data_IF_208490093807
#
_entry.id   IF_208490093807
#
_cell.length_a   1.000
_cell.length_b   1.000
_cell.length_c   1.000
_cell.angle_alpha   90.00
_cell.angle_beta   90.00
_cell.angle_gamma   90.00
#
_symmetry.space_group_name_H-M   'P 1'
#
loop_
_entity.id
_entity.type
_entity.pdbx_description
1 polymer ?
#
# COMPACT_ATOMS: atom_id res chain seq x y z
N UNK A 1 -8.37 10.75 -32.82
CA UNK A 1 -8.97 9.44 -33.21
C UNK A 1 -7.55 8.92 -32.72
N UNK A 2 -8.73 7.39 -31.92
CA UNK A 2 -8.04 5.87 -31.53
C UNK A 2 -7.06 6.36 -30.73
N UNK A 3 -6.90 4.99 -29.36
CA UNK A 3 -7.94 4.60 -28.69
C UNK A 3 -8.05 4.58 -27.24
N UNK A 4 -8.60 3.84 -26.58
CA UNK A 4 -8.94 3.60 -25.19
C UNK A 4 -8.12 2.26 -24.66
N UNK A 5 -6.75 2.11 -24.24
CA UNK A 5 -7.00 0.56 -23.11
C UNK A 5 -7.11 0.25 -22.26
N UNK A 6 -8.46 -0.36 -21.65
CA UNK A 6 -8.47 -0.41 -19.89
C UNK A 6 -7.95 -2.06 -19.85
N UNK A 7 -7.26 -2.53 -18.87
CA UNK A 7 -6.61 -3.78 -18.97
C UNK A 7 -8.38 -4.61 -17.88
N UNK A 8 -8.16 -5.92 -18.35
CA UNK A 8 -9.17 -6.46 -18.15
C UNK A 8 -9.48 -7.77 -16.77
N UNK A 9 -10.58 -7.51 -15.97
CA UNK A 9 -10.72 -8.01 -14.90
C UNK A 9 -11.26 -9.76 -15.04
N UNK A 10 -10.26 -10.80 -14.00
CA UNK A 10 -10.31 -11.66 -15.50
C UNK A 10 -11.63 -12.79 -14.81
N UNK A 11 -11.96 -14.06 -15.43
CA UNK A 11 -12.99 -14.62 -15.86
C UNK A 11 -12.44 -15.49 -15.00
N UNK A 12 -13.74 -16.10 -13.70
CA UNK A 12 -13.84 -17.52 -13.02
C UNK A 12 -14.26 -18.81 -14.16
N UNK A 13 -12.88 -19.81 -14.49
CA UNK A 13 -13.61 -20.62 -15.49
C UNK A 13 -14.29 -21.35 -13.56
N UNK A 14 -15.39 -22.55 -14.62
CA UNK A 14 -15.73 -23.76 -13.81
C UNK A 14 -16.20 -24.87 -14.45
N UNK A 15 -15.22 -26.05 -13.94
CA UNK A 15 -15.16 -27.05 -14.46
C UNK A 15 -15.84 -28.27 -14.04
N UNK A 16 -16.08 -29.15 -14.51
CA UNK A 16 -16.96 -30.84 -14.28
C UNK A 16 -15.75 -31.38 -14.15
N UNK A 17 -15.92 -32.67 -13.40
CA UNK A 17 -15.15 -33.77 -12.96
C UNK A 17 -16.21 -34.91 -13.43
N UNK A 18 -15.98 -35.95 -14.00
CA UNK A 18 -17.10 -37.66 -14.08
C UNK A 18 -15.92 -38.72 -13.65
N UNK A 19 -16.40 -39.58 -13.16
CA UNK A 19 -17.46 -40.10 -12.74
C UNK A 19 -17.06 -41.64 -11.75
N UNK A 20 -17.72 -42.25 -11.41
CA UNK A 20 -17.98 -43.85 -11.45
C UNK A 20 -19.12 -44.18 -11.05
N UNK A 21 -19.76 -45.17 -11.40
CA UNK A 21 -20.63 -45.70 -11.03
C UNK A 21 -20.14 -47.48 -11.44
N UNK A 22 -20.75 -48.16 -9.43
CA UNK A 22 -20.91 -49.14 -9.66
C UNK A 22 -21.86 -49.78 -8.82
N UNK A 23 -22.97 -50.20 -9.67
CA UNK A 23 -23.99 -51.21 -8.82
C UNK A 23 -23.84 -52.75 -7.87
N UNK A 24 -24.96 -52.32 -7.36
CA UNK A 24 -25.14 -54.18 -7.14
C UNK A 24 -26.59 -54.85 -6.49
N UNK A 25 -26.89 -54.75 -7.40
CA UNK A 25 -28.23 -56.08 -7.49
C UNK A 25 -29.22 -56.02 -6.45
N UNK A 26 -30.12 -56.75 -7.21
CA UNK A 26 -31.49 -56.45 -6.79
C UNK A 26 -31.86 -58.33 -6.72
N UNK A 27 -31.72 -58.65 -5.27
CA UNK A 27 -33.45 -59.93 -4.66
C UNK A 27 -32.79 -60.18 -3.25
N UNK A 28 -34.04 -60.65 -2.26
CA UNK A 28 -35.01 -60.78 -2.48
C UNK A 28 -35.87 -61.78 -1.77
N UNK A 29 -37.05 -61.96 -1.47
CA UNK A 29 -37.48 -62.79 -0.34
C UNK A 29 -37.48 -63.15 1.54
N UNK A 30 -38.21 -63.05 2.24
CA UNK A 30 -38.01 -63.30 3.32
C UNK A 30 -39.19 -62.70 4.23
N UNK A 31 -40.57 -63.23 4.60
CA UNK A 31 -41.41 -62.37 5.12
C UNK A 31 -41.73 -62.41 6.46
N UNK A 32 -42.36 -61.87 7.48
CA UNK A 32 -43.45 -61.95 8.41
C UNK A 32 -44.44 -60.95 8.42
N UNK A 33 -45.60 -60.85 8.25
CA UNK A 33 -47.15 -60.52 9.50
C UNK A 33 -48.42 -61.13 9.04
N UNK A 34 -48.67 -62.00 9.57
CA UNK A 34 -49.87 -62.66 9.26
C UNK A 34 -50.70 -61.83 9.63
N UNK A 35 -52.22 -62.29 8.27
CA UNK A 35 -53.29 -61.28 7.78
C UNK A 35 -54.40 -61.86 9.41
N UNK A 36 -55.47 -60.97 9.82
CA UNK A 36 -56.08 -61.54 10.68
C UNK A 36 -57.46 -60.51 9.79
N UNK A 37 -59.04 -61.06 9.69
CA UNK A 37 -59.96 -60.19 8.95
C UNK A 37 -60.75 -59.08 9.63
N UNK A 38 -61.83 -58.85 9.03
CA UNK A 38 -62.54 -57.75 9.68
C UNK A 38 -63.64 -57.67 10.33
N UNK A 39 -64.25 -56.75 10.93
CA UNK A 39 -65.17 -55.97 11.38
C UNK A 39 -65.16 -55.11 12.27
N UNK A 40 -65.99 -53.76 11.63
CA UNK A 40 -66.35 -53.05 12.48
C UNK A 40 -66.66 -51.58 11.75
N UNK A 41 -67.95 -51.68 10.90
CA UNK A 41 -68.64 -50.20 10.76
C UNK A 41 -68.82 -49.06 11.97
N UNK A 42 -68.02 -48.44 12.45
CA UNK A 42 -68.01 -47.43 13.56
C UNK A 42 -67.89 -45.96 12.34
N UNK A 43 -69.11 -45.56 11.85
CA UNK A 43 -69.40 -44.34 11.42
C UNK A 43 -68.93 -43.28 12.53
N UNK A 44 -67.83 -43.21 13.34
CA UNK A 44 -67.24 -42.29 13.65
C UNK A 44 -67.80 -41.22 13.02
N UNK A 45 -68.73 -40.40 13.16
CA UNK A 45 -69.45 -39.08 12.58
C UNK A 45 -68.09 -38.07 12.67
N UNK A 46 -66.96 -37.66 12.13
CA UNK A 46 -66.02 -36.82 11.78
C UNK A 46 -66.77 -35.52 12.04
N UNK A 47 -66.44 -34.99 13.07
CA UNK A 47 -67.44 -33.71 13.46
C UNK A 47 -66.40 -33.06 12.88
N UNK A 48 -66.33 -32.79 11.56
CA UNK A 48 -65.42 -31.45 11.29
C UNK A 48 -65.26 -30.54 11.31
N UNK A 49 -64.98 -29.97 12.36
CA UNK A 49 -64.83 -28.86 13.51
C UNK A 49 -64.17 -27.96 11.94
N UNK A 50 -65.22 -27.26 11.23
CA UNK A 50 -64.72 -26.28 10.71
C UNK A 50 -63.55 -25.05 10.65
N UNK A 51 -62.44 -25.27 11.31
CA UNK A 51 -61.37 -24.28 11.74
C UNK A 51 -61.44 -23.75 11.05
N UNK A 52 -61.80 -22.06 11.12
CA UNK A 52 -62.19 -21.13 9.95
C UNK A 52 -60.57 -20.69 9.97
N UNK A 53 -59.72 -21.24 8.58
CA UNK A 53 -58.15 -20.43 8.92
C UNK A 53 -58.50 -19.69 8.22
N UNK A 54 -57.62 -18.55 8.49
CA UNK A 54 -57.14 -17.26 8.03
C UNK A 54 -55.60 -17.06 7.14
N UNK A 55 -55.64 -16.34 6.75
CA UNK A 55 -53.70 -16.71 5.94
C UNK A 55 -53.32 -15.12 7.31
N UNK A 56 -52.46 -15.96 7.45
CA UNK A 56 -51.71 -14.95 8.44
C UNK A 56 -50.99 -13.86 7.47
N UNK A 57 -51.29 -12.21 8.01
CA UNK A 57 -50.79 -11.68 7.30
C UNK A 57 -49.17 -10.72 7.16
N UNK A 58 -48.31 -10.25 6.85
CA UNK A 58 -46.80 -9.80 6.86
C UNK A 58 -46.95 -8.54 7.96
N UNK A 59 -46.79 -8.62 8.59
CA UNK A 59 -46.44 -7.82 9.73
C UNK A 59 -44.93 -7.09 10.53
N UNK A 60 -43.52 -7.99 9.27
CA UNK A 60 -42.39 -7.65 9.73
C UNK A 60 -42.01 -5.95 8.96
N UNK A 61 -40.97 -5.66 9.78
CA UNK A 61 -40.69 -3.95 9.97
C UNK A 61 -41.84 -2.95 10.14
N UNK A 62 -43.15 -3.65 10.60
CA UNK A 62 -44.02 -2.68 11.05
C UNK A 62 -43.85 -2.44 12.45
N UNK A 63 -44.59 -1.23 13.19
CA UNK A 63 -44.68 -1.36 14.38
C UNK A 63 -44.94 -2.12 14.94
N UNK A 64 -45.06 -2.76 16.74
CA UNK A 64 -45.55 -3.23 17.12
C UNK A 64 -47.33 -2.69 17.18
N UNK A 65 -47.11 -1.89 17.53
CA UNK A 65 -48.55 -1.29 18.05
C UNK A 65 -49.57 -1.73 16.53
N UNK A 66 -49.54 -1.04 15.07
CA UNK A 66 -50.16 -2.15 13.77
C UNK A 66 -49.81 -2.73 13.39
N UNK A 67 -48.92 -3.49 13.92
CA UNK A 67 -48.62 -5.50 13.65
C UNK A 67 -50.16 -6.10 14.75
N UNK A 68 -50.26 -5.63 15.96
CA UNK A 68 -50.93 -6.19 16.72
C UNK A 68 -52.45 -5.56 16.46
N UNK A 69 -52.74 -4.35 15.75
CA UNK A 69 -53.81 -4.14 15.76
C UNK A 69 -54.13 -4.66 14.19
N UNK A 70 -53.75 -4.77 13.32
CA UNK A 70 -53.91 -5.72 11.89
C UNK A 70 -54.26 -7.13 12.47
N UNK A 71 -53.18 -8.00 13.04
CA UNK A 71 -53.31 -9.25 13.72
C UNK A 71 -54.87 -9.60 14.34
N UNK A 72 -55.08 -8.45 15.33
CA UNK A 72 -56.50 -8.47 16.15
C UNK A 72 -57.05 -8.83 15.30
N UNK A 73 -57.41 -7.44 14.69
CA UNK A 73 -58.65 -7.19 13.38
C UNK A 73 -58.89 -8.66 12.84
N UNK A 74 -58.18 -9.41 12.56
CA UNK A 74 -58.22 -10.89 11.52
C UNK A 74 -58.46 -11.78 12.88
N UNK A 75 -58.59 -11.88 13.89
CA UNK A 75 -59.01 -12.51 14.98
C UNK A 75 -57.87 -13.58 15.73
N UNK A 76 -56.46 -13.20 15.54
CA UNK A 76 -55.59 -13.82 16.00
C UNK A 76 -55.09 -13.06 17.12
N UNK A 77 -54.69 -13.80 17.94
CA UNK A 77 -53.84 -13.64 19.33
C UNK A 77 -52.50 -12.85 18.87
N UNK A 78 -51.90 -12.05 19.69
CA UNK A 78 -50.49 -11.88 19.92
C UNK A 78 -49.82 -11.65 20.81
N UNK A 79 -49.13 -12.52 20.85
CA UNK A 79 -47.98 -12.01 21.72
C UNK A 79 -46.20 -11.55 21.14
N UNK A 80 -45.79 -11.06 21.85
CA UNK A 80 -44.70 -9.74 21.49
C UNK A 80 -43.04 -10.19 22.42
N UNK A 81 -42.03 -10.31 21.76
CA UNK A 81 -40.60 -10.60 22.85
C UNK A 81 -39.78 -9.74 22.04
N UNK A 82 -39.28 -9.23 22.59
CA UNK A 82 -37.43 -8.65 22.61
C UNK A 82 -36.58 -9.94 22.21
N UNK A 83 -36.33 -9.85 20.46
CA UNK A 83 -35.32 -10.81 19.90
C UNK A 83 -34.38 -10.39 20.42
N UNK A 84 -33.64 -8.85 20.92
CA UNK A 84 -32.04 -8.82 21.19
C UNK A 84 -31.99 -8.79 22.73
N UNK A 85 -32.69 -8.12 23.59
CA UNK A 85 -32.12 -7.87 24.84
C UNK A 85 -33.30 -8.54 25.89
N UNK A 86 -34.37 -9.02 25.56
CA UNK A 86 -35.22 -9.39 26.59
C UNK A 86 -36.22 -8.27 27.10
N UNK A 87 -35.73 -6.91 26.88
CA UNK A 87 -36.74 -5.98 27.89
C UNK A 87 -38.39 -6.24 27.74
N UNK A 88 -38.86 -5.55 29.08
CA UNK A 88 -40.56 -5.81 28.58
C UNK A 88 -40.94 -4.28 27.98
N UNK A 89 -41.63 -4.79 27.04
CA UNK A 89 -42.18 -3.59 26.14
C UNK A 89 -43.58 -3.17 26.44
N UNK A 90 -42.68 -1.93 27.08
CA UNK A 90 -43.68 -0.60 27.77
C UNK A 90 -44.75 -0.09 26.57
N UNK A 91 -43.74 1.12 25.96
CA UNK A 91 -44.23 1.59 24.95
C UNK A 91 -44.29 1.03 23.00
N UNK A 92 -45.29 0.45 22.94
CA UNK A 92 -45.61 -0.74 21.31
C UNK A 92 -45.09 -0.24 20.37
N UNK A 93 -45.63 1.05 20.14
CA UNK A 93 -45.06 2.27 18.86
C UNK A 93 -43.50 2.69 18.84
N UNK A 94 -42.98 2.02 20.06
CA UNK A 94 -40.97 2.03 20.25
C UNK A 94 -40.66 0.77 19.38
N UNK A 95 -41.26 -0.16 19.13
CA UNK A 95 -41.02 -0.90 18.30
C UNK A 95 -41.24 -1.39 17.42
N UNK A 96 -40.42 -2.44 16.49
CA UNK A 96 -40.53 -2.79 15.44
C UNK A 96 -40.31 -4.05 15.25
N UNK A 97 -41.21 -4.67 14.22
CA UNK A 97 -41.48 -6.17 14.30
C UNK A 97 -40.26 -6.68 13.42
N UNK A 98 -39.34 -7.40 13.71
CA UNK A 98 -38.46 -8.48 12.67
C UNK A 98 -38.43 -9.97 12.90
N UNK A 99 -39.18 -10.62 13.14
CA UNK A 99 -39.55 -11.55 12.97
C UNK A 99 -41.38 -12.10 13.23
N UNK A 100 -41.82 -13.56 12.69
CA UNK A 100 -43.13 -13.46 13.12
C UNK A 100 -43.46 -14.72 12.63
N UNK A 101 -44.00 -15.36 13.48
CA UNK A 101 -44.33 -17.06 13.65
C UNK A 101 -45.58 -17.34 13.92
N UNK A 102 -46.47 -17.75 12.89
CA UNK A 102 -46.48 -18.14 11.76
C UNK A 102 -45.77 -17.54 10.83
N UNK A 103 -44.90 -17.68 9.41
CA UNK A 103 -44.92 -16.89 8.97
C UNK A 103 -45.82 -16.04 7.94
N UNK A 104 -45.44 -14.73 7.33
CA UNK A 104 -46.27 -14.10 6.02
C UNK A 104 -46.70 -15.29 5.09
N UNK A 105 -48.40 -15.68 5.01
CA UNK A 105 -48.59 -16.48 4.05
C UNK A 105 -49.21 -17.75 4.77
N UNK A 106 -48.87 -17.84 5.63
CA UNK A 106 -49.20 -19.30 6.48
C UNK A 106 -50.77 -19.43 6.82
N UNK A 107 -51.02 -20.05 6.59
CA UNK A 107 -52.79 -20.27 7.05
C UNK A 107 -52.67 -20.41 8.67
N UNK A 108 -53.35 -20.15 9.13
CA UNK A 108 -53.63 -20.09 10.97
C UNK A 108 -54.99 -20.64 11.45
N UNK A 109 -55.38 -20.99 12.27
CA UNK A 109 -56.59 -21.30 12.62
C UNK A 109 -57.20 -19.40 13.27
N UNK A 110 -58.26 -19.31 13.23
CA UNK A 110 -58.72 -18.03 14.21
C UNK A 110 -58.87 -18.35 15.42
N UNK A 111 -58.06 -17.11 16.30
CA UNK A 111 -57.69 -17.60 17.44
C UNK A 111 -56.39 -17.69 17.99
N UNK A 112 -55.84 -18.21 16.80
CA UNK A 112 -54.24 -18.95 16.97
C UNK A 112 -54.19 -18.03 17.52
N UNK A 113 -52.19 -17.95 18.67
CA UNK A 113 -51.23 -16.92 19.05
C UNK A 113 -50.25 -16.71 17.75
N UNK A 114 -50.36 -15.60 17.25
CA UNK A 114 -49.47 -14.83 16.54
C UNK A 114 -47.96 -14.71 17.39
N UNK A 115 -46.51 -15.21 17.40
CA UNK A 115 -45.38 -15.06 17.95
C UNK A 115 -44.35 -13.64 17.25
N UNK A 116 -44.62 -12.26 18.15
CA UNK A 116 -43.82 -11.72 17.26
C UNK A 116 -42.64 -11.06 18.08
N UNK A 117 -41.24 -11.54 17.43
CA UNK A 117 -39.60 -10.93 17.15
C UNK A 117 -39.81 -9.47 17.43
N UNK A 118 -39.40 -8.80 18.48
CA UNK A 118 -39.33 -7.01 18.19
C UNK A 118 -37.86 -6.92 18.43
N UNK A 119 -37.93 -5.63 18.34
CA UNK A 119 -36.73 -4.82 18.69
C UNK A 119 -36.75 -3.43 18.92
N UNK A 120 -36.52 -3.16 19.84
CA UNK A 120 -37.00 -1.83 20.67
C UNK A 120 -35.96 -0.54 19.63
N UNK A 121 -36.81 0.68 18.63
CA UNK A 121 -36.53 1.80 18.06
C UNK A 121 -34.92 2.25 18.83
N UNK A 122 -35.06 2.62 19.83
CA UNK A 122 -34.05 3.66 20.41
C UNK A 122 -32.96 2.39 20.76
N UNK A 123 -33.16 1.49 21.22
CA UNK A 123 -32.03 0.57 21.06
C UNK A 123 -31.35 0.44 20.08
N UNK A 124 -31.75 0.16 18.57
CA UNK A 124 -31.81 0.32 17.26
C UNK A 124 -30.82 1.74 17.07
N UNK A 125 -31.33 2.72 16.93
CA UNK A 125 -30.64 3.82 16.96
C UNK A 125 -29.17 4.28 17.71
N UNK A 126 -29.44 4.01 19.07
CA UNK A 126 -28.01 4.29 19.96
C UNK A 126 -26.80 2.91 19.38
N UNK A 127 -27.54 1.71 19.02
CA UNK A 127 -26.45 0.68 18.12
C UNK A 127 -25.60 2.03 16.93
N UNK A 128 -26.60 2.11 16.22
CA UNK A 128 -26.17 2.71 14.94
C UNK A 128 -25.29 4.21 15.19
N UNK A 129 -25.67 5.28 16.23
CA UNK A 129 -24.80 6.12 16.55
C UNK A 129 -23.55 5.77 17.03
N UNK A 130 -23.57 4.77 17.80
CA UNK A 130 -22.24 4.19 18.54
C UNK A 130 -21.26 3.58 17.28
N UNK A 131 -21.66 2.82 16.53
CA UNK A 131 -21.24 2.19 15.36
C UNK A 131 -20.42 3.59 14.52
N UNK A 132 -21.60 4.63 14.08
CA UNK A 132 -21.30 5.66 13.43
C UNK A 132 -19.78 6.22 14.24
N UNK A 133 -20.16 6.89 15.25
CA UNK A 133 -19.14 7.59 16.19
C UNK A 133 -17.55 6.74 16.22
N UNK A 134 -18.06 5.42 16.30
CA UNK A 134 -16.85 4.73 16.08
C UNK A 134 -15.82 4.51 14.87
N UNK A 135 -16.82 4.56 13.90
CA UNK A 135 -16.07 4.67 12.25
C UNK A 135 -15.30 6.17 12.02
N UNK A 136 -16.01 7.31 12.49
CA UNK A 136 -15.07 8.28 12.70
C UNK A 136 -14.32 8.23 13.53
N UNK A 137 -14.08 8.03 15.02
CA UNK A 137 -13.08 7.79 16.00
C UNK A 137 -12.21 7.07 15.09
N UNK A 138 -12.04 6.29 14.34
CA UNK A 138 -10.84 5.66 13.64
C UNK A 138 -10.37 6.10 12.38
N UNK A 139 -11.35 6.67 11.56
CA UNK A 139 -10.90 7.74 10.05
C UNK A 139 -10.32 9.27 10.49
N UNK A 140 -10.75 9.48 12.28
CA UNK A 140 -9.75 10.37 12.69
C UNK A 140 -8.35 9.95 12.87
N UNK A 141 -8.40 8.83 13.67
CA UNK A 141 -6.63 8.29 14.07
C UNK A 141 -6.10 7.75 12.90
N UNK A 142 -6.62 7.34 11.95
CA UNK A 142 -5.64 7.04 10.70
C UNK A 142 -5.39 8.07 9.99
N UNK A 143 -6.09 9.27 9.38
CA UNK A 143 -5.57 10.60 9.53
C UNK A 143 -4.42 11.15 9.90
N UNK A 144 -4.79 11.29 11.18
CA UNK A 144 -3.37 11.62 12.12
C UNK A 144 -2.13 10.98 12.28
N UNK A 145 -2.11 9.64 12.11
CA UNK A 145 -1.08 8.95 12.12
C UNK A 145 -0.32 8.82 10.83
N UNK A 146 -0.90 8.88 9.31
CA UNK A 146 -0.92 9.31 7.87
C UNK A 146 -0.08 11.01 7.88
N UNK A 147 -0.97 11.80 8.78
CA UNK A 147 0.18 13.28 8.90
C UNK A 147 1.17 12.95 9.17
N UNK A 148 0.98 12.92 10.39
CA UNK A 148 2.38 12.25 11.22
C UNK A 148 3.23 11.93 10.31
N UNK A 149 3.04 10.56 9.90
CA UNK A 149 4.38 9.74 8.84
C UNK A 149 4.94 10.71 7.33
N UNK A 150 3.86 11.40 7.28
CA UNK A 150 4.15 12.48 6.11
C UNK A 150 5.30 13.32 6.64
N UNK A 151 4.61 14.23 8.01
CA UNK A 151 5.55 15.24 8.42
C UNK A 151 7.03 14.42 8.55
N UNK A 152 7.31 13.13 9.80
CA UNK A 152 8.41 12.83 9.84
C UNK A 152 9.58 12.88 8.17
N UNK A 153 8.85 12.11 7.22
CA UNK A 153 9.54 11.89 5.92
C UNK A 153 9.97 12.85 5.60
N UNK A 154 9.00 13.92 5.40
CA UNK A 154 9.37 15.11 4.74
C UNK A 154 10.68 15.98 6.09
N UNK A 155 10.66 16.26 7.01
CA UNK A 155 11.62 16.50 7.87
C UNK A 155 13.24 15.75 7.73
N UNK A 156 13.05 14.20 7.17
CA UNK A 156 14.07 13.47 6.91
C UNK A 156 14.55 13.93 5.90
N UNK A 157 14.14 14.19 4.53
CA UNK A 157 14.32 14.20 3.82
C UNK A 157 14.78 15.51 3.09
N UNK A 158 14.30 17.10 4.09
CA UNK A 158 15.24 18.18 4.37
C UNK A 158 16.24 17.82 4.77
N UNK A 159 16.62 16.85 5.69
CA UNK A 159 17.49 17.23 6.73
C UNK A 159 18.99 15.87 5.88
N UNK A 160 18.39 15.19 4.58
CA UNK A 160 19.47 14.87 4.03
C UNK A 160 19.67 15.91 2.85
N UNK A 161 19.02 16.63 2.44
CA UNK A 161 19.37 17.57 1.71
C UNK A 161 19.66 18.51 2.08
N UNK A 162 19.56 19.42 3.50
CA UNK A 162 20.69 20.25 4.19
C UNK A 162 22.19 19.69 4.27
N UNK A 163 21.97 18.50 4.66
CA UNK A 163 23.78 17.80 4.80
C UNK A 163 24.62 18.24 2.94
N UNK A 164 23.70 17.71 2.56
CA UNK A 164 24.01 17.18 1.17
C UNK A 164 24.88 18.32 0.54
N UNK A 165 24.07 19.77 0.67
CA UNK A 165 24.39 21.03 0.49
C UNK A 165 25.85 21.64 1.38
N UNK A 166 25.44 20.76 2.25
CA UNK A 166 26.67 21.32 3.83
C UNK A 166 28.26 20.71 3.17
N UNK A 167 27.99 19.05 2.77
CA UNK A 167 29.09 18.67 2.58
C UNK A 167 29.57 19.38 0.71
N UNK A 168 28.02 19.79 0.34
CA UNK A 168 28.98 20.00 -1.25
C UNK A 168 29.69 21.66 -0.92
N UNK A 169 28.92 22.67 -0.06
CA UNK A 169 29.66 23.81 0.21
C UNK A 169 31.50 23.48 0.34
N UNK A 170 31.42 22.98 1.14
CA UNK A 170 32.78 22.18 2.54
C UNK A 170 33.85 21.54 0.98
N UNK A 171 33.20 20.95 0.09
CA UNK A 171 34.06 20.44 -1.03
C UNK A 171 34.70 21.78 -1.81
N UNK A 172 33.66 22.39 -2.55
CA UNK A 172 33.36 23.59 -3.02
C UNK A 172 34.96 24.83 -2.10
N UNK A 173 34.68 25.10 -1.48
CA UNK A 173 35.71 25.74 -0.54
C UNK A 173 37.28 25.24 0.03
N UNK A 174 37.33 23.50 -0.22
CA UNK A 174 38.31 23.30 -0.01
C UNK A 174 39.08 23.01 -1.50
N UNK A 175 38.05 23.22 -2.83
CA UNK A 175 38.92 23.04 -3.74
C UNK A 175 39.33 24.54 -3.96
N UNK A 176 38.88 25.87 -3.77
CA UNK A 176 39.35 27.45 -3.71
C UNK A 176 40.30 27.42 -2.77
N UNK A 177 40.44 27.21 -1.82
CA UNK A 177 41.75 27.43 -1.06
C UNK A 177 42.65 26.30 -1.91
N UNK A 178 42.43 25.52 -2.13
CA UNK A 178 43.43 24.50 -2.98
C UNK A 178 44.09 25.04 -4.06
N UNK A 179 42.97 25.73 -5.21
CA UNK A 179 43.64 26.78 -6.17
C UNK A 179 44.41 28.03 -6.05
N UNK A 180 43.96 28.59 -4.70
CA UNK A 180 44.26 29.65 -4.27
C UNK A 180 46.32 29.49 -3.58
N UNK A 181 46.16 28.27 -3.02
CA UNK A 181 47.87 27.23 -2.52
C UNK A 181 48.34 27.56 -4.02
N UNK A 182 47.68 26.60 -4.55
CA UNK A 182 48.86 26.49 -5.97
C UNK A 182 49.05 27.83 -6.80
N UNK A 183 47.90 28.66 -6.97
CA UNK A 183 48.44 30.21 -7.74
C UNK A 183 49.56 30.71 -6.90
N UNK A 184 49.59 30.77 -5.27
CA UNK A 184 50.40 32.00 -4.60
C UNK A 184 52.03 31.42 -4.89
N UNK A 185 51.53 29.73 -4.85
CA UNK A 185 53.02 28.61 -5.37
C UNK A 185 53.93 29.17 -6.26
N UNK A 186 52.80 29.13 -7.94
CA UNK A 186 53.24 29.29 -8.66
C UNK A 186 53.71 30.98 -8.93
N UNK A 187 53.24 31.74 -8.10
CA UNK A 187 53.89 33.57 -8.34
C UNK A 187 55.14 33.85 -7.73
N UNK A 188 55.24 32.70 -6.73
CA UNK A 188 56.40 32.84 -5.89
C UNK A 188 57.62 32.22 -6.69
N UNK A 189 57.02 31.19 -7.20
CA UNK A 189 58.15 30.71 -8.35
C UNK A 189 58.23 31.00 -9.48
N UNK A 190 57.54 32.20 -10.57
CA UNK A 190 57.69 33.24 -11.20
C UNK A 190 58.74 34.67 -10.49
N UNK A 191 58.33 34.79 -9.42
CA UNK A 191 59.12 35.62 -8.94
C UNK A 191 61.25 34.91 -8.52
N UNK A 192 60.80 34.05 -7.73
CA UNK A 192 62.08 33.60 -7.59
C UNK A 192 62.84 33.37 -9.45
N UNK A 193 62.43 33.27 -10.30
CA UNK A 193 62.84 32.80 -11.37
C UNK A 193 63.27 34.15 -12.12
N UNK A 194 62.61 35.10 -12.09
CA UNK A 194 62.63 36.87 -12.41
C UNK A 194 63.96 37.30 -11.81
N UNK A 195 64.04 36.66 -10.41
CA UNK A 195 65.41 37.47 -9.28
C UNK A 195 66.42 36.96 -10.15
N UNK A 196 66.59 35.62 -10.44
CA UNK A 196 68.18 34.64 -10.54
C UNK A 196 68.18 35.06 -11.91
N UNK A 197 67.32 35.42 -13.48
CA UNK A 197 67.22 36.01 -14.17
C UNK A 197 68.12 37.33 -14.39
N UNK A 198 67.21 38.14 -13.52
CA UNK A 198 67.63 39.49 -13.31
C UNK A 198 69.04 39.61 -12.69
N UNK A 199 69.17 38.68 -11.71
CA UNK A 199 71.13 38.42 -11.23
C UNK A 199 71.99 37.97 -12.28
N UNK A 200 71.80 37.21 -13.58
CA UNK A 200 72.39 37.07 -14.61
C UNK A 200 73.69 38.20 -14.79
N UNK A 201 74.81 38.18 -14.96
CA UNK A 201 75.89 39.08 -15.68
C UNK A 201 75.17 39.11 -17.00
N UNK A 202 75.47 40.64 -17.33
CA UNK A 202 75.44 40.48 -19.21
C UNK A 202 75.88 39.59 -19.85
N UNK A 203 75.06 38.94 -21.02
CA UNK A 203 76.23 37.70 -21.85
C UNK A 203 77.57 38.58 -22.41
N UNK A 204 78.64 37.86 -21.99
CA UNK A 204 80.34 38.50 -22.47
C UNK A 204 80.14 37.72 -23.31
N UNK A 205 79.64 39.17 -24.49
CA UNK A 205 80.23 38.95 -25.98
C UNK A 205 81.51 38.89 -25.90
N UNK A 206 81.97 37.44 -25.79
CA UNK A 206 83.09 36.70 -26.95
C UNK A 206 83.31 37.64 -28.07
N UNK A 207 84.26 38.47 -28.39
CA UNK A 207 84.70 38.55 -29.72
C UNK A 207 85.15 37.82 -30.33
N UNK A 208 84.42 37.65 -31.74
CA UNK A 208 84.71 36.37 -32.64
C UNK A 208 86.16 36.49 -33.19
N UNK A 209 87.45 35.98 -32.53
CA UNK A 209 88.45 36.13 -32.68
C UNK A 209 89.26 34.86 -33.86
N UNK A 210 88.18 35.44 -34.81
CA UNK A 210 88.93 34.79 -36.81
C UNK A 210 90.20 34.72 -36.61
N UNK A 211 90.63 33.70 -36.54
CA UNK A 211 92.38 33.85 -37.03
C UNK A 211 92.76 33.04 -36.08
N UNK A 212 92.64 32.23 -34.59
CA UNK A 212 93.16 31.57 -33.52
C UNK A 212 93.43 30.10 -34.20
N UNK A 213 94.41 29.57 -33.95
CA UNK A 213 94.72 27.98 -34.28
C UNK A 213 94.42 27.32 -33.20
N UNK A 214 93.36 26.13 -32.73
CA UNK A 214 93.55 25.74 -31.43
C UNK A 214 94.15 24.03 -31.44
N UNK A 215 95.21 24.02 -30.73
CA UNK A 215 95.90 22.19 -30.87
C UNK A 215 94.94 21.92 -29.76
N UNK A 216 95.00 20.16 -30.54
CA UNK A 216 93.59 18.95 -29.88
C UNK A 216 93.54 18.88 -27.84
N UNK A 217 94.97 19.69 -27.62
CA UNK A 217 94.97 19.95 -25.96
C UNK A 217 94.04 21.35 -25.28
N UNK A 218 93.72 21.92 -26.00
CA UNK A 218 92.97 23.20 -25.82
C UNK A 218 93.87 24.69 -25.97
N UNK A 219 95.04 24.33 -25.98
CA UNK A 219 95.67 25.42 -26.10
C UNK A 219 95.76 26.15 -27.94
N UNK A 220 95.44 27.33 -27.43
CA UNK A 220 95.20 28.68 -28.39
C UNK A 220 96.80 28.92 -28.67
N UNK A 221 97.14 28.64 -30.12
CA UNK A 221 98.17 29.17 -30.56
C UNK A 221 97.89 30.52 -30.95
N UNK A 222 99.27 31.13 -30.52
CA UNK A 222 99.11 33.09 -30.28
C UNK A 222 99.53 33.43 -32.24
N UNK A 223 99.90 32.85 -32.76
CA UNK A 223 100.37 33.14 -33.87
C UNK A 223 99.27 32.33 -35.15
N UNK A 224 99.27 33.46 -36.58
CA UNK A 224 98.73 33.20 -37.39
C UNK A 224 99.42 32.53 -38.36
N UNK A 225 100.55 32.17 -38.46
CA UNK A 225 101.03 31.13 -39.17
C UNK A 225 101.47 29.71 -39.27
N UNK A 226 100.91 28.52 -39.94
CA UNK A 226 100.28 27.04 -39.66
C UNK A 226 101.68 26.83 -39.43
N UNK A 227 103.18 26.56 -39.85
CA UNK A 227 103.96 25.99 -39.80
C UNK A 227 104.88 26.29 -38.14
N UNK A 228 104.82 24.68 -37.94
CA UNK A 228 104.90 24.40 -36.59
C UNK A 228 103.71 24.69 -35.72
N UNK A 229 102.87 24.71 -35.70
CA UNK A 229 101.48 24.95 -34.99
C UNK A 229 101.37 24.00 -34.32
N UNK A 230 100.72 23.72 -33.00
CA UNK A 230 100.34 22.38 -32.42
C UNK A 230 101.49 21.46 -32.24
N UNK A 231 102.54 21.49 -32.99
CA UNK A 231 103.54 20.10 -33.08
C UNK A 231 103.80 19.74 -31.75
N UNK A 232 103.98 20.50 -30.32
CA UNK A 232 104.42 19.86 -29.20
C UNK A 232 102.52 19.70 -28.48
N UNK A 233 101.48 19.85 -28.85
CA UNK A 233 100.55 20.19 -28.52
C UNK A 233 99.73 18.93 -29.08
N UNK A 234 99.93 17.55 -29.45
CA UNK A 234 99.14 16.82 -29.88
C UNK A 234 98.50 17.45 -31.85
N UNK A 235 99.29 18.40 -32.28
CA UNK A 235 98.56 18.71 -33.59
C UNK A 235 97.54 19.94 -33.15
N UNK A 236 96.57 20.24 -34.42
CA UNK A 236 95.92 20.61 -34.52
C UNK A 236 94.32 20.30 -34.44
N UNK A 237 93.40 21.06 -33.48
CA UNK A 237 92.23 20.39 -33.49
C UNK A 237 91.26 20.68 -34.11
N UNK A 238 90.51 19.41 -35.46
CA UNK A 238 90.30 18.93 -36.43
C UNK A 238 88.62 19.85 -35.89
#
# INVERSE_FOLDING_TARGET
>A
MKESTVPAVGRLKKTLALAVLAGLMLTGCGGKQAATQPTATATATAVSQTTETVVVPAVVNLTLDKAKDQLEKLGFKVEAVDSAKGKSIIVKSNWQVVSQDPANGAQAEKGSTVRLGVRNLDDVAAEKAAAEKAAADKAAAEQAAAAKAAADKAAADKAVADKAAADQAAADQAAADKAAADQAAAAKAAADQAARNAAQPPAATVPNSGGAIICSDGYVWPSTTRQGACSRHGGIAK
#
